data_IF_299928967204
#
_entry.id   IF_299928967204
#
_cell.length_a   1.000
_cell.length_b   1.000
_cell.length_c   1.000
_cell.angle_alpha   90.00
_cell.angle_beta   90.00
_cell.angle_gamma   90.00
#
_symmetry.space_group_name_H-M   'P 1'
#
loop_
_entity.id
_entity.type
_entity.pdbx_description
1 polymer ?
#
# COMPACT_ATOMS: atom_id res chain seq x y z
N UNK A 1 9.97 -8.82 -8.88
CA UNK A 1 9.05 -9.29 -8.29
C UNK A 1 8.00 -10.35 -8.66
N UNK A 2 7.90 -11.42 -7.75
CA UNK A 2 6.63 -12.06 -8.45
C UNK A 2 5.17 -10.86 -8.49
N UNK A 3 4.04 -11.05 -9.52
CA UNK A 3 2.71 -10.54 -9.51
C UNK A 3 1.96 -10.61 -8.54
N UNK A 4 2.31 -9.75 -7.32
CA UNK A 4 1.09 -9.42 -6.37
C UNK A 4 0.04 -8.88 -6.31
N UNK A 5 -1.46 -9.24 -6.22
CA UNK A 5 -1.80 -7.79 -6.12
C UNK A 5 -1.80 -7.42 -5.05
N UNK A 6 -2.48 -6.10 -5.04
CA UNK A 6 -1.89 -4.79 -4.10
C UNK A 6 -2.80 -3.86 -3.87
N UNK A 7 -3.49 -3.04 -3.30
CA UNK A 7 -3.84 -1.82 -3.17
C UNK A 7 -2.70 -0.68 -2.77
N UNK A 8 -3.12 0.04 -4.08
CA UNK A 8 -1.63 1.45 -3.95
C UNK A 8 -2.45 2.73 -4.06
N UNK A 9 -2.13 3.56 -3.31
CA UNK A 9 -2.45 4.71 -2.98
C UNK A 9 -0.96 5.81 -3.40
N UNK A 10 -1.07 6.76 -4.35
CA UNK A 10 0.10 7.72 -4.49
C UNK A 10 -0.66 9.12 -3.79
N UNK A 11 -0.10 9.71 -3.50
CA UNK A 11 -0.43 11.00 -2.83
C UNK A 11 1.20 11.19 -2.90
N UNK A 12 0.79 13.21 -2.75
CA UNK A 12 2.24 14.16 -2.53
C UNK A 12 2.21 14.52 -0.57
N UNK A 13 3.48 14.44 -0.70
CA UNK A 13 3.73 14.41 1.04
C UNK A 13 5.00 13.47 0.86
N UNK A 14 4.89 13.18 2.49
CA UNK A 14 5.85 12.53 3.08
C UNK A 14 5.48 11.36 4.01
N UNK A 15 6.24 11.19 4.95
CA UNK A 15 5.67 10.38 5.78
C UNK A 15 4.82 10.83 7.13
N UNK A 16 4.30 12.64 7.12
CA UNK A 16 3.83 13.20 7.89
C UNK A 16 2.17 12.69 7.94
N UNK A 17 2.13 12.60 6.07
CA UNK A 17 0.47 12.31 5.71
C UNK A 17 0.25 10.24 5.22
N UNK A 18 1.36 10.08 5.93
CA UNK A 18 1.04 8.63 5.29
C UNK A 18 0.04 7.85 6.46
N UNK A 19 -0.35 8.14 7.57
CA UNK A 19 -1.01 7.59 8.51
C UNK A 19 -2.77 7.84 7.96
N UNK A 20 -3.31 9.01 7.50
CA UNK A 20 -4.52 9.47 6.73
C UNK A 20 -4.45 8.26 5.95
N UNK A 21 -3.45 8.17 4.56
CA UNK A 21 -3.42 7.32 3.84
C UNK A 21 -3.66 5.92 4.37
N UNK A 22 -2.84 5.10 4.74
CA UNK A 22 -3.44 4.29 5.37
C UNK A 22 -4.64 3.52 6.04
N UNK A 23 -5.53 4.81 6.26
CA UNK A 23 -6.57 4.57 6.78
C UNK A 23 -7.73 4.07 5.81
N UNK A 24 -7.29 5.28 4.38
CA UNK A 24 -8.19 4.94 3.40
C UNK A 24 -8.17 3.60 2.81
N UNK A 25 -6.68 3.37 2.69
CA UNK A 25 -6.29 1.87 2.35
C UNK A 25 -7.26 0.51 2.86
N UNK A 26 -6.79 0.66 4.35
CA UNK A 26 -7.76 -0.48 5.13
C UNK A 26 -9.26 0.15 5.28
N UNK A 27 -9.68 0.89 4.64
CA UNK A 27 -11.23 1.27 4.43
C UNK A 27 -11.46 0.71 3.30
N UNK A 28 -10.60 0.90 2.09
CA UNK A 28 -11.06 0.64 1.12
C UNK A 28 -11.17 -1.26 0.46
N UNK A 29 -10.04 -1.83 1.34
CA UNK A 29 -9.58 -2.93 1.71
C UNK A 29 -10.34 -3.79 2.35
N UNK A 30 -11.22 -2.87 3.55
CA UNK A 30 -12.50 -3.91 4.24
C UNK A 30 -13.61 -3.80 3.38
N UNK A 31 -14.03 -2.60 2.49
CA UNK A 31 -15.23 -2.31 2.04
C UNK A 31 -15.08 -3.44 0.95
N UNK A 32 -14.32 -3.99 0.54
CA UNK A 32 -13.82 -4.52 -1.11
C UNK A 32 -13.99 -6.11 -0.68
N UNK A 33 -13.94 -6.70 0.92
CA UNK A 33 -13.59 -7.40 1.03
C UNK A 33 -12.23 -8.90 0.79
N UNK A 34 -11.45 -7.70 0.60
CA UNK A 34 -9.77 -7.92 0.44
C UNK A 34 -9.18 -8.10 1.87
N UNK A 35 -8.08 -9.26 2.10
CA UNK A 35 -7.66 -9.97 3.21
C UNK A 35 -6.14 -9.08 2.66
N UNK A 36 -4.96 -8.90 3.67
CA UNK A 36 -4.27 -8.36 3.99
C UNK A 36 -2.94 -9.46 4.11
N UNK A 37 -1.69 -9.80 2.84
CA UNK A 37 -1.22 -10.82 3.14
C UNK A 37 0.29 -10.65 3.07
N UNK A 38 0.82 -9.45 3.50
CA UNK A 38 1.95 -9.40 3.92
C UNK A 38 2.10 -7.30 4.24
N UNK A 39 3.71 -7.33 4.66
CA UNK A 39 3.82 -6.13 4.61
C UNK A 39 3.61 -5.03 3.60
N UNK A 40 3.02 -3.78 4.29
CA UNK A 40 3.23 -2.79 3.39
C UNK A 40 4.47 -2.47 2.66
N UNK A 41 4.49 -1.62 1.29
CA UNK A 41 5.74 -1.23 0.86
C UNK A 41 5.40 0.31 0.62
N UNK A 42 6.32 1.04 1.24
CA UNK A 42 6.69 2.52 0.89
C UNK A 42 7.75 3.22 0.32
N UNK A 43 7.33 3.60 -1.18
CA UNK A 43 8.55 4.35 -2.18
C UNK A 43 8.28 5.56 -2.01
N UNK A 44 8.52 6.46 -1.82
CA UNK A 44 8.93 8.02 -2.16
C UNK A 44 9.61 8.06 -3.11
N UNK A 45 9.39 8.95 -4.02
CA UNK A 45 9.92 9.51 -5.55
C UNK A 45 10.14 11.10 -4.99
N UNK A 46 11.89 11.33 -5.05
CA UNK A 46 12.38 12.21 -4.44
C UNK A 46 12.49 12.63 -5.82
N UNK A 47 12.90 14.32 -6.23
CA UNK A 47 13.49 14.71 -7.24
C UNK A 47 14.19 15.76 -7.00
N UNK A 48 15.51 14.90 -6.68
CA UNK A 48 16.58 15.85 -6.16
C UNK A 48 17.41 16.48 -6.78
N UNK A 49 17.18 16.38 -8.55
CA UNK A 49 17.56 17.46 -9.07
C UNK A 49 17.42 18.98 -9.05
N UNK A 50 15.91 19.64 -8.42
CA UNK A 50 15.18 20.21 -8.69
C UNK A 50 14.97 20.89 -7.64
N UNK A 51 14.74 20.42 -6.60
CA UNK A 51 14.80 21.20 -5.14
C UNK A 51 14.33 20.42 -3.83
N UNK A 52 14.33 21.24 -2.62
CA UNK A 52 14.19 20.14 -1.66
C UNK A 52 13.31 20.55 -0.58
N UNK A 53 11.94 20.50 -1.54
CA UNK A 53 10.50 21.15 -1.20
C UNK A 53 10.14 19.28 -1.56
N UNK A 54 9.48 19.31 -0.12
CA UNK A 54 8.66 17.91 -0.03
C UNK A 54 7.32 17.91 -0.47
N UNK A 55 6.91 18.93 -0.60
CA UNK A 55 5.73 19.23 -1.58
C UNK A 55 6.05 18.44 -3.32
N UNK A 56 6.78 18.06 -3.34
CA UNK A 56 7.01 17.69 -4.55
C UNK A 56 7.03 16.16 -4.74
N UNK A 57 7.47 15.98 -3.38
CA UNK A 57 7.62 13.99 -3.32
C UNK A 57 6.21 13.44 -3.28
N UNK A 58 6.43 12.45 -4.18
CA UNK A 58 5.04 11.68 -4.49
C UNK A 58 5.55 10.36 -3.49
N UNK A 59 4.89 10.05 -2.77
CA UNK A 59 4.53 8.64 -2.00
C UNK A 59 3.37 8.04 -2.45
N UNK A 60 4.29 6.40 -2.85
CA UNK A 60 3.44 5.49 -3.12
C UNK A 60 3.40 4.74 -1.74
N UNK A 61 2.28 4.25 -1.19
CA UNK A 61 1.99 3.17 -0.61
C UNK A 61 1.24 1.94 -0.78
N UNK A 62 1.62 1.10 -0.77
CA UNK A 62 1.11 -0.73 -1.64
C UNK A 62 0.97 -1.67 -0.68
N UNK A 63 -0.04 -2.18 -0.47
CA UNK A 63 -0.37 -3.09 0.66
C UNK A 63 -0.89 -4.28 -0.04
N UNK A 64 -0.03 -5.36 -0.13
CA UNK A 64 -0.40 -6.88 -0.65
C UNK A 64 -1.42 -7.39 0.09
N UNK A 65 -2.65 -8.03 -1.08
CA UNK A 65 -4.05 -8.48 -0.70
C UNK A 65 -4.41 -9.36 -1.41
N UNK A 66 -5.37 -10.58 -0.91
CA UNK A 66 -5.88 -11.55 -1.88
C UNK A 66 -7.52 -11.47 -1.40
N UNK A 67 -8.52 -11.87 -2.62
CA UNK A 67 -9.63 -11.91 -2.14
C UNK A 67 -10.17 -12.89 -1.23
N UNK A 68 -10.85 -12.67 0.10
CA UNK A 68 -11.52 -13.54 0.72
C UNK A 68 -12.41 -14.47 0.22
N UNK A 69 -12.45 -14.66 -0.73
CA UNK A 69 -13.00 -16.30 -1.47
C UNK A 69 -12.03 -16.85 -2.28
N UNK A 70 -10.80 -16.49 -2.07
CA UNK A 70 -10.00 -17.50 -2.78
C UNK A 70 -8.94 -17.91 -1.17
N UNK A 71 -9.59 -19.13 -1.34
CA UNK A 71 -9.29 -20.21 -0.03
C UNK A 71 -7.29 -19.88 -0.50
N UNK A 72 -7.30 -19.47 0.30
CA UNK A 72 -5.05 -19.85 0.70
C UNK A 72 -4.86 -21.38 0.44
N UNK A 73 -4.36 -21.42 -0.82
CA UNK A 73 -4.52 -23.33 -0.60
C UNK A 73 -2.73 -23.27 0.09
N UNK A 74 -3.01 -23.72 1.27
CA UNK A 74 -1.81 -23.96 2.11
C UNK A 74 -2.44 -24.06 3.53
N UNK A 75 -3.50 -23.55 3.98
CA UNK A 75 -3.96 -23.42 5.52
C UNK A 75 -4.31 -24.68 6.16
N UNK A 76 -3.79 -25.38 6.00
CA UNK A 76 -4.22 -26.74 6.32
C UNK A 76 -3.45 -26.56 8.26
N UNK A 77 -4.41 -26.69 9.20
CA UNK A 77 -3.81 -26.32 10.42
C UNK A 77 -3.87 -28.10 11.20
N UNK A 78 -3.16 -28.02 12.04
CA UNK A 78 -2.18 -28.96 12.98
C UNK A 78 -3.54 -30.35 12.87
#
# INVERSE_FOLDING_TARGET
MPETLCVSIRFRGSHGEAPAQYEKLLKYINDHNLQVTGFSREITMIDYGLTSDTEKFVTEISIPVVAVNERIPGSNSL
#
